data_IF_918130666121
#
_entry.id   IF_918130666121
#
_cell.length_a   1.000
_cell.length_b   1.000
_cell.length_c   1.000
_cell.angle_alpha   90.00
_cell.angle_beta   90.00
_cell.angle_gamma   90.00
#
_symmetry.space_group_name_H-M   'P 1'
#
loop_
_entity.id
_entity.type
_entity.pdbx_description
1 polymer ?
#
# COMPACT_ATOMS: atom_id res chain seq x y z
N UNK A 1 -20.14 8.51 -9.52
CA UNK A 1 -18.77 9.18 -9.77
C UNK A 1 -18.32 9.22 -8.75
N UNK A 2 -16.95 8.80 -9.57
CA UNK A 2 -15.60 8.26 -8.45
C UNK A 2 -15.12 9.60 -7.33
N UNK A 3 -14.84 9.31 -6.33
CA UNK A 3 -15.13 10.22 -5.38
C UNK A 3 -13.63 11.16 -5.66
N UNK A 4 -12.87 10.74 -6.21
CA UNK A 4 -11.43 11.55 -5.79
C UNK A 4 -11.02 11.82 -7.84
N UNK A 5 -11.61 11.61 -8.61
CA UNK A 5 -11.62 11.91 -9.77
C UNK A 5 -10.74 13.41 -10.50
N UNK A 6 -10.12 14.02 -9.48
CA UNK A 6 -9.12 14.65 -9.44
C UNK A 6 -7.64 14.35 -8.81
N UNK A 7 -7.47 13.41 -7.75
CA UNK A 7 -6.31 13.21 -7.46
C UNK A 7 -5.90 11.58 -7.50
N UNK A 8 -5.23 11.10 -8.17
CA UNK A 8 -4.16 10.52 -8.35
C UNK A 8 -3.03 9.95 -7.21
N UNK A 9 -3.65 9.88 -6.05
CA UNK A 9 -2.68 8.65 -5.05
C UNK A 9 -2.57 7.23 -4.53
N UNK A 10 -1.60 6.95 -4.65
CA UNK A 10 -1.32 5.72 -4.61
C UNK A 10 -0.49 5.91 -3.16
N UNK A 11 -0.74 4.31 -2.43
CA UNK A 11 -0.15 4.16 -1.05
C UNK A 11 0.94 2.69 -1.21
N UNK A 12 1.83 2.61 -0.77
CA UNK A 12 2.94 1.73 -0.98
C UNK A 12 3.47 1.64 0.44
N UNK A 13 3.47 0.56 0.54
CA UNK A 13 3.95 -0.30 2.48
C UNK A 13 5.01 -0.86 2.23
N UNK A 14 6.48 -0.35 2.57
CA UNK A 14 7.55 -1.01 2.89
C UNK A 14 7.99 -1.13 4.51
N UNK A 15 8.95 -2.04 4.06
CA UNK A 15 9.93 -2.46 5.51
C UNK A 15 8.60 -2.19 6.82
N UNK A 16 8.94 -2.37 8.13
CA UNK A 16 7.81 -2.13 8.92
C UNK A 16 6.84 -1.94 8.54
N UNK A 17 6.11 -0.94 7.91
CA UNK A 17 5.37 -0.64 7.20
C UNK A 17 4.44 -1.99 6.68
N UNK A 18 4.71 -2.84 6.05
CA UNK A 18 4.29 -4.10 5.52
C UNK A 18 3.67 -4.91 6.48
N UNK A 19 4.29 -4.91 8.05
CA UNK A 19 4.11 -5.51 9.44
C UNK A 19 2.77 -5.22 9.42
N UNK A 20 2.77 -3.69 10.02
CA UNK A 20 2.13 -2.88 10.39
C UNK A 20 0.69 -3.13 9.44
N UNK A 21 0.61 -3.14 8.44
CA UNK A 21 -1.14 -3.63 7.33
C UNK A 21 -1.48 -5.40 7.49
N UNK A 22 -0.07 -5.87 7.96
CA UNK A 22 -0.57 -7.22 7.65
C UNK A 22 -0.47 -7.62 9.11
N UNK A 23 -0.72 -6.84 10.07
CA UNK A 23 -1.25 -7.45 11.86
C UNK A 23 -1.79 -6.05 12.48
N UNK A 24 -2.81 -5.05 11.91
CA UNK A 24 -3.33 -4.54 11.49
C UNK A 24 -4.17 -4.16 13.05
N UNK A 25 -3.64 -2.93 13.55
CA UNK A 25 -4.89 -3.00 14.73
C UNK A 25 -6.53 -1.98 14.36
N UNK A 26 -6.61 -1.92 15.43
CA UNK A 26 -8.07 -1.60 15.14
C UNK A 26 -8.11 0.08 14.33
N UNK A 27 -7.38 0.87 14.69
CA UNK A 27 -7.38 2.22 13.75
C UNK A 27 -6.65 1.77 12.65
N UNK A 28 -5.59 0.96 12.06
CA UNK A 28 -5.11 0.49 10.77
C UNK A 28 -6.01 0.17 10.14
N UNK A 29 -6.82 -0.69 10.55
CA UNK A 29 -7.94 -1.55 9.67
C UNK A 29 -8.82 -0.35 9.36
N UNK A 30 -9.21 0.41 9.92
CA UNK A 30 -10.51 1.79 9.84
C UNK A 30 -9.87 2.28 8.83
N UNK A 31 -8.19 2.62 8.65
CA UNK A 31 -7.69 3.51 7.72
C UNK A 31 -7.85 2.95 6.33
N UNK A 32 -6.94 1.63 6.11
CA UNK A 32 -7.57 0.57 5.57
C UNK A 32 -8.75 0.82 4.77
N UNK A 33 -9.79 0.15 5.29
CA UNK A 33 -11.02 0.76 4.94
C UNK A 33 -11.17 2.26 4.05
N UNK A 34 -10.85 3.18 4.58
CA UNK A 34 -10.99 4.17 4.16
C UNK A 34 -10.27 4.35 2.63
N UNK A 35 -8.88 4.29 2.77
CA UNK A 35 -7.85 4.23 1.14
C UNK A 35 -9.24 2.78 0.44
N UNK A 36 -9.42 2.13 0.78
CA UNK A 36 -10.42 1.11 -0.34
C UNK A 36 -11.73 1.79 -0.74
N UNK A 37 -12.41 2.28 0.32
CA UNK A 37 -13.60 3.23 0.04
C UNK A 37 -13.36 4.44 -0.56
N UNK A 38 -12.42 4.78 -0.63
CA UNK A 38 -11.90 6.26 -1.52
C UNK A 38 -11.06 5.42 -2.68
N UNK A 39 -11.19 4.21 -3.18
CA UNK A 39 -10.41 3.60 -4.54
C UNK A 39 -9.34 4.16 -4.99
N UNK A 40 -8.69 4.10 -3.43
CA UNK A 40 -6.78 4.28 -3.34
C UNK A 40 -6.27 3.13 -4.12
N UNK A 41 -5.12 3.31 -4.64
CA UNK A 41 -4.46 1.89 -5.20
C UNK A 41 -3.35 1.64 -3.77
N UNK A 42 -3.00 0.77 -3.30
CA UNK A 42 -1.95 0.26 -2.30
C UNK A 42 -1.66 -0.59 -2.92
N UNK A 43 0.04 -0.59 -2.68
CA UNK A 43 0.70 -1.58 -2.66
C UNK A 43 1.39 -2.02 -1.89
N UNK A 44 2.13 -3.88 -1.80
CA UNK A 44 3.39 -4.35 -0.58
C UNK A 44 4.71 -4.57 -1.13
N UNK A 45 5.83 -4.31 -0.57
CA UNK A 45 6.72 -5.62 -0.99
C UNK A 45 6.71 -6.72 -0.18
N UNK A 46 6.60 -7.75 -1.29
CA UNK A 46 6.84 -8.99 -1.31
C UNK A 46 7.78 -9.73 -0.10
N UNK A 47 8.71 -9.20 -0.61
CA UNK A 47 10.43 -9.36 0.21
C UNK A 47 10.19 -8.89 1.74
N UNK A 48 9.42 -8.00 2.06
CA UNK A 48 9.21 -7.71 3.48
C UNK A 48 7.99 -8.81 4.16
N UNK A 49 6.88 -8.31 3.40
CA UNK A 49 5.87 -9.39 3.31
C UNK A 49 5.95 -10.56 4.33
N UNK A 50 7.00 -11.66 2.90
CA UNK A 50 7.59 -12.66 3.68
C UNK A 50 8.57 -12.55 4.97
N UNK A 51 9.04 -11.98 5.02
CA UNK A 51 10.17 -11.48 6.42
C UNK A 51 9.08 -11.39 7.62
N UNK A 52 8.14 -10.90 7.10
CA UNK A 52 7.20 -10.66 9.06
C UNK A 52 6.09 -11.55 8.71
N UNK A 53 6.03 -12.56 7.52
CA UNK A 53 5.54 -13.90 7.72
C UNK A 53 3.36 -13.69 7.75
N UNK A 54 3.69 -12.41 6.51
CA UNK A 54 1.91 -11.48 6.37
C UNK A 54 1.20 -11.37 5.55
N UNK A 55 2.08 -11.79 3.99
CA UNK A 55 1.90 -12.27 2.59
C UNK A 55 0.14 -12.65 2.66
N UNK A 56 -0.20 -13.63 2.88
CA UNK A 56 -1.93 -13.78 3.33
C UNK A 56 -2.73 -13.16 3.94
N UNK A 57 -2.16 -11.89 4.73
CA UNK A 57 -2.89 -10.91 5.66
C UNK A 57 -3.19 -10.02 4.89
N UNK A 58 -1.87 -9.52 3.99
CA UNK A 58 -1.66 -7.73 3.38
C UNK A 58 -2.56 -8.06 2.34
N UNK A 59 -2.10 -9.08 1.11
CA UNK A 59 -2.93 -9.25 0.24
C UNK A 59 -4.51 -9.81 -0.03
N UNK A 60 -4.81 -9.86 1.59
CA UNK A 60 -6.37 -10.18 1.71
C UNK A 60 -6.97 -8.93 2.01
N UNK A 61 -5.79 -7.90 2.43
CA UNK A 61 -6.45 -6.32 2.63
C UNK A 61 -7.02 -6.23 1.11
N UNK A 62 -6.23 -6.49 0.03
CA UNK A 62 -6.91 -6.03 -1.23
C UNK A 62 -5.23 -5.11 -1.71
N UNK A 63 -4.42 -5.18 -0.89
CA UNK A 63 -3.14 -4.56 -1.23
C UNK A 63 -2.10 -5.58 -2.53
N UNK A 64 -1.69 -4.80 -3.45
CA UNK A 64 -0.61 -5.67 -4.77
C UNK A 64 0.58 -5.54 -4.07
N UNK A 65 1.18 -7.07 -4.58
CA UNK A 65 2.79 -6.93 -4.41
C UNK A 65 3.36 -6.53 -5.77
N UNK A 66 4.40 -5.81 -4.93
CA UNK A 66 5.13 -4.96 -6.23
C UNK A 66 6.82 -4.99 -4.91
N UNK A 67 7.75 -5.07 -5.45
CA UNK A 67 8.96 -4.86 -5.05
C UNK A 67 9.36 -3.78 -4.18
N UNK A 68 9.57 -3.33 -3.83
CA UNK A 68 9.87 -1.44 -3.39
C UNK A 68 10.84 -0.95 -4.65
N UNK A 69 11.92 -1.27 -5.27
CA UNK A 69 12.94 -0.69 -5.31
C UNK A 69 11.94 -0.16 -7.42
N UNK A 70 11.14 -1.44 -7.45
CA UNK A 70 10.62 -1.40 -8.71
C UNK A 70 9.34 -0.21 -8.44
N UNK A 71 9.00 -0.59 -7.78
CA UNK A 71 7.19 0.56 -7.52
C UNK A 71 8.02 2.03 -7.27
N UNK A 72 9.03 2.02 -6.59
CA UNK A 72 9.60 3.65 -6.56
C UNK A 72 10.06 3.95 -7.63
N UNK A 73 10.85 3.15 -8.79
CA UNK A 73 11.23 3.79 -10.16
C UNK A 73 10.38 3.93 -10.87
N UNK A 74 8.99 2.79 -11.11
CA UNK A 74 8.02 3.15 -11.79
C UNK A 74 7.40 4.63 -11.34
N UNK A 75 6.99 4.59 -10.07
CA UNK A 75 6.15 6.04 -9.50
C UNK A 75 6.84 7.09 -10.03
N UNK A 76 7.82 7.25 -10.00
CA UNK A 76 8.66 8.10 -10.31
C UNK A 76 8.58 8.67 -11.65
N UNK A 77 8.98 7.51 -12.85
CA UNK A 77 8.61 7.50 -14.42
C UNK A 77 7.55 7.90 -14.87
N UNK A 78 6.84 7.17 -14.13
CA UNK A 78 5.21 8.06 -14.01
C UNK A 78 4.67 9.80 -13.38
N UNK A 79 5.74 9.82 -13.19
CA UNK A 79 5.22 11.39 -12.70
C UNK A 79 5.01 11.59 -11.40
N UNK A 80 4.67 10.48 -10.32
CA UNK A 80 4.40 10.84 -9.23
C UNK A 80 5.29 11.62 -8.64
N UNK A 81 4.76 12.60 -7.60
CA UNK A 81 5.95 13.06 -6.27
C UNK A 81 5.68 11.92 -5.15
N UNK A 82 6.91 11.34 -4.93
CA UNK A 82 6.95 10.24 -3.75
C UNK A 82 7.17 11.22 -2.52
N UNK A 83 6.50 10.93 -1.77
CA UNK A 83 6.24 11.42 -0.22
C UNK A 83 6.34 10.32 0.86
N UNK A 84 8.04 10.22 1.40
CA UNK A 84 8.10 9.03 2.54
C UNK A 84 7.73 9.15 3.71
N UNK A 85 7.66 8.51 4.95
CA UNK A 85 7.49 8.54 6.03
C UNK A 85 8.30 7.04 6.62
#
# INVERSE_FOLDING_TARGET
MKKNRGQDVEVYFFGPGVELVGKPSDKVKEALTMLRNAEVYGGYCPFNAQQFDVESAVSGEGLHGEPAGEALVRLIEEGYQVVGY
#
